data_IF_293460039779
#
_entry.id   IF_293460039779
#
_cell.length_a   1.000
_cell.length_b   1.000
_cell.length_c   1.000
_cell.angle_alpha   90.00
_cell.angle_beta   90.00
_cell.angle_gamma   90.00
#
_symmetry.space_group_name_H-M   'P 1'
#
loop_
_entity.id
_entity.type
_entity.pdbx_description
1 polymer ?
#
# COMPACT_ATOMS: atom_id res chain seq x y z
N UNK A 1 -24.04 -0.10 -0.06
CA UNK A 1 -23.85 -0.60 1.15
C UNK A 1 -24.82 -1.24 1.43
N UNK A 2 -24.03 -2.29 2.50
CA UNK A 2 -24.70 -3.79 2.83
C UNK A 2 -24.18 -3.80 4.20
N UNK A 3 -25.40 -5.07 5.04
CA UNK A 3 -24.76 -5.39 6.26
C UNK A 3 -23.89 -6.70 6.00
N UNK A 4 -22.72 -6.98 6.68
CA UNK A 4 -22.25 -8.23 7.02
C UNK A 4 -21.67 -8.35 8.38
N UNK A 5 -22.34 -10.03 8.49
CA UNK A 5 -21.93 -10.48 9.73
C UNK A 5 -20.71 -11.50 9.87
N UNK A 6 -19.68 -10.33 10.32
CA UNK A 6 -18.34 -10.90 10.43
C UNK A 6 -17.71 -12.04 11.39
N UNK A 7 -18.58 -12.14 12.67
CA UNK A 7 -18.67 -13.04 13.52
C UNK A 7 -19.78 -13.27 14.46
N UNK A 8 -20.30 -14.79 14.78
CA UNK A 8 -21.12 -15.17 14.92
C UNK A 8 -21.69 -14.29 15.87
N UNK A 9 -20.89 -13.99 16.78
CA UNK A 9 -21.84 -13.45 18.05
C UNK A 9 -21.88 -12.24 18.32
N UNK A 10 -21.26 -11.51 16.58
CA UNK A 10 -21.80 -9.47 16.54
C UNK A 10 -23.03 -9.40 16.55
N UNK A 11 -23.33 -8.47 16.45
CA UNK A 11 -24.68 -8.14 15.54
C UNK A 11 -23.64 -7.73 14.40
N UNK A 12 -24.76 -7.97 12.87
CA UNK A 12 -24.42 -7.71 11.66
C UNK A 12 -23.78 -6.11 11.63
N UNK A 13 -22.47 -5.49 10.66
CA UNK A 13 -22.23 -4.52 10.24
C UNK A 13 -22.21 -4.04 9.21
N UNK A 14 -22.41 -2.71 9.21
CA UNK A 14 -23.05 -1.84 7.66
C UNK A 14 -21.63 -1.52 7.58
N UNK A 15 -21.18 -2.29 6.13
CA UNK A 15 -20.22 -1.65 5.31
C UNK A 15 -20.08 -1.51 3.91
N UNK A 16 -19.18 -0.61 3.44
CA UNK A 16 -19.15 -0.41 2.04
C UNK A 16 -18.04 -1.75 1.14
N UNK A 17 -19.23 -1.62 -0.23
CA UNK A 17 -18.83 -3.08 -0.16
C UNK A 17 -18.76 -3.07 -2.32
N UNK A 18 -18.38 -3.67 -3.06
CA UNK A 18 -18.17 -3.70 -4.62
C UNK A 18 -19.21 -4.75 -4.87
N UNK A 19 -19.82 -4.66 -6.27
CA UNK A 19 -20.68 -5.08 -6.99
C UNK A 19 -20.76 -4.68 -8.25
N UNK A 20 -21.22 -5.07 -9.17
CA UNK A 20 -21.58 -5.01 -10.37
C UNK A 20 -22.80 -4.19 -10.68
N UNK A 21 -23.70 -4.38 -9.67
CA UNK A 21 -24.97 -3.64 -9.88
C UNK A 21 -25.07 -3.64 -7.91
N UNK A 22 -26.37 -2.80 -7.80
CA UNK A 22 -27.32 -2.74 -6.30
C UNK A 22 -27.32 -3.89 -6.07
N UNK A 23 -27.71 -4.58 -7.14
CA UNK A 23 -28.50 -6.37 -6.93
C UNK A 23 -27.39 -7.48 -6.00
N UNK A 24 -25.75 -6.91 -6.49
CA UNK A 24 -24.66 -7.78 -6.71
C UNK A 24 -24.07 -7.07 -5.58
N UNK A 25 -23.91 -6.10 -4.78
CA UNK A 25 -23.06 -6.38 -3.53
C UNK A 25 -22.85 -7.26 -2.55
N UNK A 26 -21.52 -7.09 -2.82
CA UNK A 26 -21.50 -8.36 -1.44
C UNK A 26 -19.99 -7.81 -1.01
N UNK A 27 -19.77 -8.53 0.04
CA UNK A 27 -18.09 -8.97 1.09
C UNK A 27 -17.86 -10.00 0.93
N UNK A 28 -16.87 -10.44 0.40
CA UNK A 28 -16.05 -9.92 -0.23
C UNK A 28 -16.61 -9.78 -1.27
N UNK A 29 -16.05 -8.97 -2.34
CA UNK A 29 -16.73 -8.24 -3.92
C UNK A 29 -16.77 -9.22 -4.83
N UNK A 30 -17.17 -9.26 -5.51
CA UNK A 30 -17.30 -10.25 -7.00
C UNK A 30 -15.50 -10.28 -7.26
N UNK A 31 -15.50 -11.55 -7.43
CA UNK A 31 -14.23 -12.18 -8.05
C UNK A 31 -13.73 -12.10 -9.83
N UNK A 32 -13.15 -11.05 -10.33
CA UNK A 32 -12.57 -10.15 -11.49
C UNK A 32 -11.83 -12.13 -12.23
N UNK A 33 -12.45 -12.64 -12.57
CA UNK A 33 -11.31 -13.36 -13.42
C UNK A 33 -10.73 -12.80 -15.08
N UNK A 34 -9.51 -12.99 -15.14
CA UNK A 34 -8.73 -12.50 -16.23
C UNK A 34 -7.33 -13.53 -16.76
N UNK A 35 -7.18 -13.02 -18.07
CA UNK A 35 -6.46 -14.17 -19.09
C UNK A 35 -5.69 -13.39 -18.46
N UNK A 36 -4.13 -13.93 -18.67
CA UNK A 36 -2.24 -13.82 -18.85
C UNK A 36 -2.40 -12.84 -19.81
N UNK A 37 -2.24 -11.53 -20.18
CA UNK A 37 -1.59 -11.29 -21.21
C UNK A 37 -2.76 -10.59 -21.79
N UNK A 38 -4.05 -10.38 -21.15
CA UNK A 38 -5.19 -9.77 -22.20
C UNK A 38 -5.70 -8.44 -21.21
N UNK A 39 -5.57 -7.80 -21.79
CA UNK A 39 -6.22 -6.51 -21.30
C UNK A 39 -7.48 -6.51 -20.73
N UNK A 40 -7.34 -6.24 -19.49
CA UNK A 40 -8.99 -6.04 -18.76
C UNK A 40 -9.32 -4.68 -18.65
N UNK A 41 -10.53 -4.30 -18.87
CA UNK A 41 -10.78 -2.91 -18.32
C UNK A 41 -12.55 -3.10 -17.54
N UNK A 42 -12.02 -1.65 -16.74
CA UNK A 42 -13.07 -2.14 -15.40
C UNK A 42 -13.24 -0.22 -15.06
N UNK A 43 -14.92 -0.57 -15.18
CA UNK A 43 -15.20 1.05 -14.95
C UNK A 43 -15.30 1.02 -13.48
N UNK A 44 -14.63 1.95 -12.77
CA UNK A 44 -15.51 1.95 -11.20
C UNK A 44 -16.27 3.19 -10.75
N UNK A 45 -17.29 3.05 -10.28
CA UNK A 45 -18.37 3.62 -9.82
C UNK A 45 -18.54 3.77 -8.76
N UNK A 46 -18.99 5.32 -8.31
CA UNK A 46 -18.77 5.72 -7.05
C UNK A 46 -20.19 5.57 -6.69
N UNK A 47 -20.63 4.68 -5.75
CA UNK A 47 -22.09 5.28 -5.20
C UNK A 47 -22.72 4.67 -3.86
N UNK A 48 -21.49 5.84 -3.35
CA UNK A 48 -21.54 5.86 -2.16
C UNK A 48 -22.19 7.14 -1.57
N UNK A 49 -23.03 6.96 0.03
CA UNK A 49 -23.56 7.94 0.02
C UNK A 49 -23.03 9.16 0.61
N UNK A 50 -23.64 10.69 0.81
CA UNK A 50 -22.73 11.26 1.08
C UNK A 50 -22.65 11.58 2.59
N UNK A 51 -22.60 10.83 3.39
CA UNK A 51 -22.03 10.88 5.10
C UNK A 51 -21.27 9.19 5.19
N UNK A 52 -20.30 9.53 5.33
CA UNK A 52 -19.33 8.31 5.84
C UNK A 52 -20.11 7.42 6.88
N UNK A 53 -19.85 6.23 6.42
CA UNK A 53 -20.25 5.58 7.97
C UNK A 53 -19.50 5.36 9.33
N UNK A 54 -18.25 5.99 9.08
CA UNK A 54 -17.40 6.20 10.18
C UNK A 54 -17.43 7.78 10.79
N UNK A 55 -17.43 8.23 11.82
CA UNK A 55 -16.61 9.90 12.04
C UNK A 55 -15.38 9.74 11.13
N UNK A 56 -15.31 10.72 10.28
CA UNK A 56 -13.89 11.07 9.54
C UNK A 56 -13.34 11.95 10.39
N UNK A 57 -12.31 12.06 10.41
CA UNK A 57 -11.11 13.25 10.83
C UNK A 57 -10.72 14.20 9.85
N UNK A 58 -11.48 15.58 9.49
CA UNK A 58 -10.86 16.45 8.38
C UNK A 58 -9.37 17.04 8.64
N UNK A 59 -9.06 17.03 9.30
CA UNK A 59 -7.48 17.35 9.63
C UNK A 59 -6.45 16.62 9.07
N UNK A 60 -6.78 15.05 8.53
CA UNK A 60 -5.45 14.49 7.79
C UNK A 60 -5.86 14.69 6.48
N UNK A 61 -4.68 15.21 5.24
CA UNK A 61 -5.14 16.19 4.54
C UNK A 61 -5.51 15.58 3.44
N UNK A 62 -5.65 13.95 3.45
CA UNK A 62 -6.01 13.00 1.85
C UNK A 62 -7.40 12.93 1.88
N UNK A 63 -7.79 13.23 0.44
CA UNK A 63 -8.99 13.30 0.47
C UNK A 63 -10.42 13.51 0.90
N UNK A 64 -9.87 15.12 0.97
CA UNK A 64 -11.04 16.01 1.31
C UNK A 64 -12.23 16.48 0.29
N UNK A 65 -12.60 16.17 0.05
CA UNK A 65 -13.56 16.93 -1.18
C UNK A 65 -14.05 18.50 0.02
N UNK A 66 -13.75 19.42 -1.32
CA UNK A 66 -14.28 20.95 -1.07
C UNK A 66 -15.56 20.82 -0.26
N UNK A 67 -16.09 20.30 -1.17
CA UNK A 67 -18.06 20.52 -0.20
C UNK A 67 -17.60 20.00 1.43
N UNK A 68 -16.99 19.35 1.81
CA UNK A 68 -16.97 18.49 2.81
C UNK A 68 -18.44 17.40 2.98
N UNK A 69 -18.54 16.77 2.01
CA UNK A 69 -19.91 16.06 1.69
C UNK A 69 -19.21 15.03 0.40
N UNK A 70 -20.11 13.76 0.95
CA UNK A 70 -19.36 12.25 -0.34
C UNK A 70 -18.24 12.18 0.55
N UNK A 71 -18.07 11.05 0.33
CA UNK A 71 -17.68 9.80 0.19
C UNK A 71 -16.58 9.75 -0.50
N UNK A 72 -15.43 10.08 -0.50
CA UNK A 72 -14.35 9.67 -1.77
C UNK A 72 -13.80 8.45 -1.37
N UNK A 73 -13.58 8.22 -2.96
CA UNK A 73 -13.20 6.56 -2.80
C UNK A 73 -11.89 6.47 -3.74
N UNK A 74 -11.06 5.14 -4.19
CA UNK A 74 -10.32 4.80 -5.16
C UNK A 74 -9.91 3.66 -4.90
N UNK A 75 -9.89 2.52 -5.71
CA UNK A 75 -9.24 1.65 -5.84
C UNK A 75 -7.97 1.16 -6.59
N UNK A 76 -7.47 0.08 -5.61
CA UNK A 76 -6.02 0.06 -6.26
C UNK A 76 -5.94 -1.83 -6.03
N UNK A 77 -4.96 -2.63 -6.92
CA UNK A 77 -5.02 -3.47 -7.40
C UNK A 77 -3.90 -3.89 -7.20
N UNK A 78 -3.88 -4.86 -5.60
CA UNK A 78 -2.56 -5.27 -5.27
C UNK A 78 -1.79 -6.13 -6.49
N UNK A 79 -0.59 -6.04 -6.37
CA UNK A 79 0.63 -6.38 -7.51
C UNK A 79 0.10 -6.30 -8.55
N UNK A 80 -0.71 -5.60 -9.33
CA UNK A 80 -0.91 -5.09 -10.07
C UNK A 80 0.10 -4.41 -11.16
N UNK A 81 0.72 -4.87 -12.52
CA UNK A 81 1.80 -3.69 -13.31
C UNK A 81 0.35 -3.34 -14.24
N UNK A 82 0.22 -2.10 -14.11
CA UNK A 82 -0.13 -1.21 -15.13
C UNK A 82 -0.22 0.64 -14.42
N UNK A 83 -0.49 1.39 -15.47
CA UNK A 83 -0.21 2.79 -15.62
C UNK A 83 -0.11 3.43 -14.06
N UNK A 84 0.51 4.40 -13.60
CA UNK A 84 0.28 4.88 -12.47
C UNK A 84 -1.09 5.55 -12.26
N UNK A 85 -1.99 6.29 -13.56
CA UNK A 85 -3.25 6.68 -13.58
C UNK A 85 -4.17 5.41 -13.36
N UNK A 86 -3.55 4.37 -13.34
CA UNK A 86 -4.69 3.18 -12.63
C UNK A 86 -4.61 2.33 -11.62
N UNK A 87 -3.08 2.73 -10.87
CA UNK A 87 -2.78 2.55 -9.58
C UNK A 87 -3.64 2.34 -8.14
N UNK A 88 -4.63 3.46 -8.27
CA UNK A 88 -4.89 3.67 -7.17
C UNK A 88 -4.06 4.64 -5.99
N UNK A 89 -3.42 6.03 -6.46
CA UNK A 89 -3.08 6.74 -6.15
C UNK A 89 -3.89 7.63 -4.76
N UNK A 90 -3.37 7.69 -3.73
CA UNK A 90 -4.54 8.36 -2.44
C UNK A 90 -4.79 9.72 -2.97
N UNK A 91 -4.35 10.22 -4.00
CA UNK A 91 -4.93 11.66 -4.43
C UNK A 91 -5.59 11.59 -5.73
N UNK A 92 -5.74 10.29 -6.29
CA UNK A 92 -7.00 9.83 -7.85
C UNK A 92 -7.92 9.46 -6.79
N UNK A 93 -8.62 9.80 -6.07
CA UNK A 93 -10.02 9.84 -5.37
C UNK A 93 -10.99 10.25 -6.21
N UNK A 94 -12.36 10.15 -6.28
CA UNK A 94 -13.41 10.67 -6.67
C UNK A 94 -14.93 10.20 -5.61
N UNK A 95 -15.66 11.51 -5.87
CA UNK A 95 -16.99 11.13 -4.94
C UNK A 95 -18.07 10.58 -5.78
N UNK A 96 -19.28 10.35 -5.38
CA UNK A 96 -20.02 9.52 -6.30
C UNK A 96 -20.84 10.55 -7.35
N UNK A 97 -21.11 10.05 -8.71
CA UNK A 97 -21.17 10.39 -9.46
C UNK A 97 -19.73 11.09 -10.20
N UNK A 98 -18.62 11.35 -9.74
CA UNK A 98 -17.61 11.97 -10.07
C UNK A 98 -17.58 13.42 -10.06
N UNK A 99 -18.44 14.33 -8.79
CA UNK A 99 -18.97 15.03 -8.91
C UNK A 99 -17.70 15.90 -8.22
N UNK A 100 -16.66 15.33 -7.40
CA UNK A 100 -15.56 15.57 -6.66
C UNK A 100 -14.01 14.72 -6.68
N UNK A 101 -13.19 15.13 -7.40
CA UNK A 101 -11.99 14.65 -7.81
C UNK A 101 -10.77 15.10 -7.59
N UNK A 102 -9.73 14.27 -6.58
CA UNK A 102 -8.89 13.84 -6.02
C UNK A 102 -7.75 14.75 -7.35
N UNK A 103 -6.59 15.28 -7.41
CA UNK A 103 -5.68 16.25 -8.11
C UNK A 103 -5.01 15.03 -9.18
N UNK A 104 -4.76 13.73 -8.67
CA UNK A 104 -3.91 13.23 -9.26
C UNK A 104 -5.60 12.28 -10.38
N UNK A 105 -6.12 12.47 -10.17
CA UNK A 105 -7.36 11.45 -11.03
C UNK A 105 -6.77 12.34 -12.46
N UNK A 106 -8.17 10.96 -13.37
CA UNK A 106 -7.72 10.98 -14.41
C UNK A 106 -8.73 10.41 -15.25
N UNK A 107 -9.39 9.55 -15.04
CA UNK A 107 -10.33 8.50 -15.88
C UNK A 107 -11.05 7.50 -14.81
N UNK A 108 -12.09 7.12 -15.29
CA UNK A 108 -13.18 6.06 -14.43
C UNK A 108 -12.94 4.69 -15.00
N UNK A 109 -12.03 4.49 -15.96
CA UNK A 109 -11.66 3.27 -16.69
C UNK A 109 -10.53 2.69 -16.16
N UNK A 110 -10.04 2.02 -15.39
CA UNK A 110 -8.59 1.44 -15.14
C UNK A 110 -8.51 0.21 -16.47
N UNK A 111 -7.20 0.32 -16.74
CA UNK A 111 -6.98 -0.96 -17.68
C UNK A 111 -6.17 -1.75 -16.75
N UNK A 112 -6.26 -2.90 -16.87
CA UNK A 112 -4.99 -3.81 -16.03
C UNK A 112 -4.61 -4.93 -17.16
N UNK A 113 -3.58 -4.70 -17.19
CA UNK A 113 -2.98 -5.44 -18.93
C UNK A 113 -2.84 -6.91 -18.38
N UNK A 114 -2.69 -7.24 -16.50
CA UNK A 114 -3.01 -8.84 -16.66
C UNK A 114 -1.35 -9.33 -16.94
N UNK A 115 -0.20 -8.33 -17.29
CA UNK A 115 1.01 -9.16 -17.44
C UNK A 115 2.33 -9.36 -16.14
N UNK A 116 1.73 -9.64 -14.97
CA UNK A 116 2.07 -9.87 -13.55
C UNK A 116 3.33 -11.17 -14.12
N UNK A 117 4.45 -10.64 -13.58
CA UNK A 117 5.06 -12.09 -13.68
C UNK A 117 5.12 -13.55 -12.75
N UNK A 118 5.26 -14.80 -13.71
CA UNK A 118 4.83 -15.86 -12.37
C UNK A 118 6.88 -15.34 -11.65
N UNK A 119 6.49 -15.67 -10.23
CA UNK A 119 7.79 -15.69 -9.60
C UNK A 119 9.46 -15.94 -10.00
N UNK A 120 10.08 -15.70 -10.73
CA UNK A 120 11.56 -15.78 -11.13
C UNK A 120 12.59 -15.54 -9.87
N UNK A 121 12.94 -17.15 -9.30
CA UNK A 121 14.10 -16.86 -8.54
C UNK A 121 15.85 -16.42 -9.24
N UNK A 122 16.20 -15.66 -10.08
CA UNK A 122 17.69 -15.84 -10.23
C UNK A 122 17.45 -14.02 -9.88
N UNK A 123 17.65 -13.86 -8.92
CA UNK A 123 17.97 -12.30 -8.45
C UNK A 123 19.49 -11.65 -9.29
N UNK A 124 19.27 -10.64 -9.67
CA UNK A 124 20.41 -9.72 -10.31
C UNK A 124 20.95 -8.46 -9.74
N UNK A 125 20.41 -8.48 -8.24
CA UNK A 125 20.80 -7.35 -7.34
C UNK A 125 20.10 -7.95 -5.80
N UNK A 126 21.05 -7.82 -4.73
CA UNK A 126 20.36 -7.75 -3.48
C UNK A 126 20.60 -6.40 -2.69
N UNK A 127 19.23 -5.76 -2.09
CA UNK A 127 19.60 -4.79 -1.71
C UNK A 127 18.81 -4.58 -0.23
N UNK A 128 19.48 -3.72 0.89
CA UNK A 128 19.28 -3.48 2.41
C UNK A 128 18.18 -2.60 2.48
N UNK A 129 17.17 -2.38 3.17
CA UNK A 129 15.91 -1.85 3.02
C UNK A 129 15.85 -1.53 4.75
N UNK A 130 16.60 -1.00 5.28
CA UNK A 130 16.69 -0.49 7.00
C UNK A 130 15.44 0.52 7.25
N UNK A 131 14.87 0.33 8.33
CA UNK A 131 13.24 1.07 8.94
C UNK A 131 14.22 1.31 10.25
N UNK A 132 14.22 3.14 10.29
CA UNK A 132 14.44 3.59 11.41
C UNK A 132 13.82 4.21 12.09
N UNK A 133 13.60 4.69 13.54
CA UNK A 133 12.38 5.34 14.58
C UNK A 133 13.74 6.33 14.86
N UNK A 134 12.97 7.61 14.76
CA UNK A 134 13.97 8.40 16.32
C UNK A 134 13.19 8.96 17.12
N UNK A 135 13.30 9.36 18.23
CA UNK A 135 12.58 9.64 19.45
C UNK A 135 13.25 11.38 20.05
N UNK A 136 12.12 12.23 20.20
CA UNK A 136 12.71 13.49 21.07
C UNK A 136 13.24 12.93 22.22
N UNK A 137 14.07 13.62 22.90
CA UNK A 137 14.59 13.58 24.50
C UNK A 137 13.75 13.33 25.20
N UNK A 138 12.18 13.15 24.93
CA UNK A 138 11.41 12.86 25.74
C UNK A 138 10.95 11.39 25.62
N UNK A 139 11.38 10.97 24.52
CA UNK A 139 10.68 9.35 24.12
C UNK A 139 9.81 9.18 23.37
N UNK A 140 9.55 10.39 22.61
CA UNK A 140 8.33 10.59 21.64
C UNK A 140 8.80 10.65 20.38
N UNK A 141 8.12 9.36 19.65
CA UNK A 141 8.48 9.33 17.80
C UNK A 141 8.14 10.33 17.39
N UNK A 142 9.24 10.88 16.86
CA UNK A 142 9.02 12.07 15.82
C UNK A 142 9.31 11.85 14.39
N UNK A 143 10.14 10.99 14.03
CA UNK A 143 9.94 10.32 12.75
C UNK A 143 10.38 8.77 12.33
N UNK A 144 10.10 8.43 11.71
CA UNK A 144 9.86 6.86 10.54
C UNK A 144 10.66 6.94 9.85
N UNK A 145 11.70 6.56 9.23
CA UNK A 145 12.59 7.05 7.96
C UNK A 145 12.97 5.31 7.07
N UNK A 146 13.15 5.04 6.02
CA UNK A 146 13.30 4.28 5.43
C UNK A 146 14.78 4.44 4.56
N UNK A 147 15.91 3.50 5.02
CA UNK A 147 17.19 3.79 4.55
C UNK A 147 17.82 5.42 5.01
N UNK A 148 17.36 5.65 6.47
CA UNK A 148 17.67 7.45 6.81
C UNK A 148 17.20 8.56 5.98
N UNK A 149 16.28 8.00 5.25
CA UNK A 149 15.40 8.92 4.47
C UNK A 149 13.76 9.25 5.09
N UNK A 150 13.54 10.41 4.97
CA UNK A 150 12.15 11.03 5.22
C UNK A 150 11.03 10.21 4.17
N UNK A 151 9.85 10.91 4.24
CA UNK A 151 8.95 10.42 3.67
C UNK A 151 8.93 11.28 1.85
N UNK A 152 9.23 12.76 1.92
CA UNK A 152 9.24 13.28 0.94
C UNK A 152 10.42 12.86 0.25
N UNK A 153 11.79 12.21 0.56
CA UNK A 153 12.66 12.32 0.15
C UNK A 153 12.67 11.43 -1.56
N UNK A 154 13.20 11.29 -2.38
CA UNK A 154 13.11 11.08 -3.61
C UNK A 154 13.36 9.11 -3.59
N UNK A 155 12.78 8.82 -4.05
CA UNK A 155 12.97 7.27 -3.61
C UNK A 155 14.36 7.06 -4.34
N UNK A 156 15.06 5.98 -3.11
CA UNK A 156 16.88 5.60 -3.65
C UNK A 156 16.48 4.05 -4.61
N UNK A 157 15.23 3.30 -4.29
CA UNK A 157 15.19 2.10 -5.29
C UNK A 157 14.72 2.53 -6.33
N UNK A 158 15.73 2.04 -7.73
CA UNK A 158 14.25 2.12 -8.78
C UNK A 158 15.33 0.42 -9.56
N UNK A 159 14.05 -0.09 -9.14
CA UNK A 159 14.15 -1.49 -10.18
C UNK A 159 13.95 -1.56 -11.59
N UNK A 160 14.62 -2.36 -11.99
CA UNK A 160 14.58 -2.46 -13.51
C UNK A 160 13.37 -3.22 -13.35
N UNK A 161 12.57 -2.77 -14.46
CA UNK A 161 11.57 -3.77 -15.41
C UNK A 161 12.06 -4.89 -15.29
N UNK A 162 11.48 -6.11 -15.24
CA UNK A 162 12.16 -7.27 -16.06
C UNK A 162 13.12 -8.43 -15.23
N UNK A 163 13.66 -7.58 -14.10
CA UNK A 163 14.30 -7.86 -12.98
C UNK A 163 13.92 -8.61 -11.74
N UNK A 164 14.53 -9.48 -11.29
CA UNK A 164 14.16 -9.97 -10.05
C UNK A 164 15.54 -9.44 -9.13
N UNK A 165 15.10 -9.16 -7.73
CA UNK A 165 16.07 -8.90 -6.80
C UNK A 165 15.64 -9.38 -4.95
N UNK A 166 16.92 -9.24 -4.43
CA UNK A 166 17.11 -9.74 -2.99
C UNK A 166 16.78 -8.64 -1.93
N UNK A 167 15.61 -8.28 -1.59
CA UNK A 167 15.48 -7.39 -0.41
C UNK A 167 15.87 -7.94 1.17
N UNK A 168 16.77 -7.50 1.23
CA UNK A 168 16.73 -8.06 3.14
C UNK A 168 15.93 -6.59 3.61
N UNK A 169 14.77 -6.60 3.89
CA UNK A 169 14.00 -5.73 5.25
C UNK A 169 14.18 -5.80 6.77
N UNK A 170 15.18 -4.94 6.85
CA UNK A 170 15.97 -5.01 8.49
C UNK A 170 15.21 -3.91 9.47
N UNK A 171 14.31 -4.17 9.89
CA UNK A 171 13.42 -3.66 11.65
C UNK A 171 14.40 -3.08 12.32
N UNK A 172 14.75 -2.06 12.12
CA UNK A 172 15.58 -1.39 13.52
C UNK A 172 15.15 -0.78 14.76
N UNK A 173 13.13 -1.15 14.33
CA UNK A 173 12.65 0.06 15.42
C UNK A 173 12.05 -1.27 16.42
N UNK A 174 11.13 -1.06 17.80
CA UNK A 174 10.65 -1.50 18.29
C UNK A 174 8.99 -2.31 17.93
N UNK A 175 8.52 -1.60 17.24
CA UNK A 175 7.04 -1.61 16.31
C UNK A 175 7.11 -2.67 15.45
N UNK A 176 6.01 -3.17 14.91
CA UNK A 176 5.79 -4.07 13.91
C UNK A 176 4.96 -2.89 12.42
N UNK A 177 6.10 -3.66 11.27
CA UNK A 177 5.43 -2.58 10.37
C UNK A 177 4.78 -3.23 9.30
N UNK A 178 3.58 -2.97 8.94
CA UNK A 178 3.35 -4.12 7.78
C UNK A 178 3.82 -3.38 6.76
N UNK A 179 4.11 -4.07 5.44
CA UNK A 179 5.34 -3.49 4.21
C UNK A 179 4.06 -4.13 2.99
N UNK A 180 3.58 -2.75 2.17
CA UNK A 180 3.20 -3.41 0.85
C UNK A 180 4.01 -2.55 -0.43
N UNK A 181 3.81 -3.06 -1.23
CA UNK A 181 4.77 -2.88 -2.09
C UNK A 181 4.34 -2.85 -3.43
N UNK A 182 4.06 -1.77 -4.53
CA UNK A 182 3.22 -1.51 -5.71
C UNK A 182 4.46 -1.94 -6.97
N UNK A 183 3.32 -2.92 -7.41
CA UNK A 183 4.10 -2.91 -8.93
C UNK A 183 5.10 -4.24 -9.09
N UNK A 184 5.34 -4.52 -8.25
CA UNK A 184 6.46 -5.67 -7.88
C UNK A 184 5.16 -6.46 -7.11
N UNK A 185 5.89 -8.31 -7.04
CA UNK A 185 5.16 -9.26 -6.62
C UNK A 185 6.78 -9.77 -5.86
N UNK A 186 6.46 -10.20 -4.25
CA UNK A 186 7.31 -10.90 -3.54
C UNK A 186 7.05 -12.22 -2.88
N UNK A 187 8.02 -12.74 -2.64
CA UNK A 187 7.76 -14.17 -1.80
C UNK A 187 9.01 -13.61 -0.77
N UNK A 188 8.76 -14.38 0.60
CA UNK A 188 9.52 -14.77 1.58
C UNK A 188 10.33 -15.53 1.67
N UNK A 189 11.58 -15.29 1.38
CA UNK A 189 12.64 -16.29 1.35
C UNK A 189 12.80 -16.75 2.89
N UNK A 190 13.10 -15.60 3.87
CA UNK A 190 13.47 -15.97 5.19
C UNK A 190 13.20 -15.26 6.01
N UNK A 191 13.06 -15.21 7.34
CA UNK A 191 13.06 -14.35 8.24
C UNK A 191 13.56 -14.68 9.28
N UNK A 192 14.72 -13.92 10.13
CA UNK A 192 15.43 -14.41 10.99
C UNK A 192 15.44 -12.87 12.08
N UNK A 193 15.68 -13.26 13.34
CA UNK A 193 16.16 -12.36 14.21
C UNK A 193 17.95 -11.25 13.91
N UNK A 194 17.58 -10.23 14.55
CA UNK A 194 18.92 -9.83 14.53
C UNK A 194 19.97 -10.16 15.72
N UNK A 195 21.22 -10.49 15.35
CA UNK A 195 22.35 -10.89 16.28
C UNK A 195 22.61 -9.63 16.96
N UNK A 196 22.87 -9.63 18.62
CA UNK A 196 23.55 -8.33 18.47
C UNK A 196 23.06 -7.24 18.43
N UNK A 197 21.45 -6.69 18.68
CA UNK A 197 20.92 -5.84 17.90
C UNK A 197 20.83 -4.81 18.50
N UNK A 198 21.45 -4.27 19.31
CA UNK A 198 22.00 -3.17 19.51
C UNK A 198 23.31 -2.69 19.31
N UNK A 199 24.21 -3.27 19.17
CA UNK A 199 25.71 -3.07 18.49
C UNK A 199 25.48 -2.90 17.01
N UNK A 200 24.32 -3.72 16.26
CA UNK A 200 24.09 -3.54 14.98
C UNK A 200 23.53 -2.40 14.75
N UNK A 201 22.41 -1.96 15.61
CA UNK A 201 21.48 -0.97 15.57
C UNK A 201 22.32 0.46 15.59
N UNK A 202 22.98 0.49 16.55
CA UNK A 202 24.41 1.82 16.72
C UNK A 202 25.37 1.65 15.86
N UNK A 203 25.68 0.63 15.16
CA UNK A 203 26.39 0.78 13.87
C UNK A 203 25.54 1.41 12.74
N UNK A 204 24.52 1.02 12.26
CA UNK A 204 23.35 0.91 11.00
C UNK A 204 23.15 2.61 11.42
N UNK A 205 22.93 3.26 12.32
CA UNK A 205 22.38 4.63 12.88
C UNK A 205 23.24 5.54 12.52
N UNK A 206 24.92 5.00 12.67
CA UNK A 206 26.08 5.84 12.22
C UNK A 206 26.56 5.85 10.32
N UNK A 207 26.50 4.76 10.03
CA UNK A 207 26.43 3.94 8.66
C UNK A 207 25.81 3.97 7.69
N UNK A 208 24.36 3.67 7.99
CA UNK A 208 23.33 3.16 7.19
C UNK A 208 24.03 2.38 6.42
N UNK A 209 24.56 1.19 6.18
CA UNK A 209 25.21 0.34 5.30
C UNK A 209 25.71 -1.38 6.50
N UNK A 210 24.98 -2.03 6.20
CA UNK A 210 24.13 -3.37 6.66
C UNK A 210 24.95 -4.52 6.48
N UNK A 211 26.41 -4.53 5.12
CA UNK A 211 27.33 -5.07 5.09
C UNK A 211 28.40 -4.73 5.90
N UNK A 212 28.50 -3.50 6.41
CA UNK A 212 29.66 -2.67 6.88
C UNK A 212 29.31 -3.14 8.00
N UNK A 213 28.16 -2.89 8.68
CA UNK A 213 27.78 -3.40 10.36
C UNK A 213 27.43 -4.92 10.10
N UNK A 214 28.28 -5.94 9.46
CA UNK A 214 28.04 -7.20 9.59
C UNK A 214 26.51 -7.62 10.53
N UNK A 215 25.41 -7.51 9.41
CA UNK A 215 24.16 -8.31 9.14
C UNK A 215 24.25 -9.66 9.20
N UNK A 216 25.37 -10.62 9.08
CA UNK A 216 25.37 -11.63 8.91
C UNK A 216 25.85 -12.80 10.22
N UNK A 217 26.16 -11.59 11.38
CA UNK A 217 26.88 -12.02 12.32
C UNK A 217 26.16 -11.48 13.90
#
# INVERSE_FOLDING_TARGET
MTNQKFHRDLPQTPVFAYGASWRTVTVPGLTIEALHGVGTYVTWENHLPSKHILPWDPTIPTAIPATKTGVPTVVHLHGGMHEPANDGNANSWFTAGLKEKGPNWSKPTYRYNNNQQPGNLCATQTRYIAMYEYTSDTGETTHLYINGKPYEALATETPKAGTSEIWNVINLTEDNHPMHIHLAVFTVLDQTELVKAEEFKACMSKMNDAIKCEISK
#
